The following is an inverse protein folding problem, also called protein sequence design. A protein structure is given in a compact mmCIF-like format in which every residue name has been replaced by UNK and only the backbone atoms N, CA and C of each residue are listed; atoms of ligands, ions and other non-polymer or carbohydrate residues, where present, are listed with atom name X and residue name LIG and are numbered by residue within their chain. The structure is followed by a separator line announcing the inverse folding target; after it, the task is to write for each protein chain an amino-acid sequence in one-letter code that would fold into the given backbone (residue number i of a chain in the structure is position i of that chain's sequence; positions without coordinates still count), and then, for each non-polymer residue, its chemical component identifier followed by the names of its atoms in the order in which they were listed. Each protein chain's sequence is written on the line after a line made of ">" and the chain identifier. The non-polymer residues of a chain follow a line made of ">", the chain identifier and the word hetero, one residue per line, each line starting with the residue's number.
data_IF_399784428440
#
_entry.id   IF_399784428440
#
_cell.length_a   1.000
_cell.length_b   1.000
_cell.length_c   1.000
_cell.angle_alpha   90.00
_cell.angle_beta   90.00
_cell.angle_gamma   90.00
#
_symmetry.space_group_name_H-M   'P 1'
#
loop_
_entity.id
_entity.type
_entity.pdbx_description
1 polymer ?
#
# COMPACT_ATOMS: atom_id res chain seq x y z
N UNK A 1 -7.52 10.59 -20.04
CA UNK A 1 -7.20 9.71 -20.62
C UNK A 1 -7.61 8.39 -19.73
N UNK A 2 -7.76 7.28 -19.98
CA UNK A 2 -7.81 5.79 -19.41
C UNK A 2 -6.73 5.56 -18.93
N UNK A 3 -6.72 5.21 -17.40
CA UNK A 3 -5.28 4.39 -17.11
C UNK A 3 -4.92 3.07 -17.79
N UNK A 4 -4.15 2.96 -18.49
CA UNK A 4 -3.48 1.99 -19.24
C UNK A 4 -3.09 0.74 -18.58
N UNK A 5 -2.97 -0.22 -18.92
CA UNK A 5 -2.48 -1.49 -18.28
C UNK A 5 -0.55 -1.59 -18.02
N UNK A 6 0.03 -0.79 -18.73
CA UNK A 6 1.39 -0.51 -18.40
C UNK A 6 1.49 0.82 -17.71
N UNK A 7 0.85 1.58 -17.61
CA UNK A 7 0.87 2.46 -16.90
C UNK A 7 0.40 2.12 -15.50
N UNK A 8 -0.61 1.39 -14.87
CA UNK A 8 -0.57 1.28 -14.02
C UNK A 8 0.21 0.49 -13.03
N UNK A 9 0.86 -1.04 -14.25
CA UNK A 9 2.26 -1.81 -13.41
C UNK A 9 3.11 -0.39 -13.16
N UNK A 10 3.44 0.36 -13.47
CA UNK A 10 4.59 1.47 -13.12
C UNK A 10 4.29 2.10 -12.12
N UNK A 11 3.28 2.37 -11.63
CA UNK A 11 2.43 3.04 -10.96
C UNK A 11 2.33 2.11 -9.37
N UNK A 12 1.57 0.81 -9.76
CA UNK A 12 2.32 -0.05 -8.47
C UNK A 12 3.41 -0.22 -8.16
N UNK A 13 4.52 -0.46 -8.75
CA UNK A 13 5.94 -0.64 -8.52
C UNK A 13 6.37 0.41 -8.01
N UNK A 14 6.28 1.43 -8.63
CA UNK A 14 6.85 3.04 -7.60
C UNK A 14 6.19 2.74 -6.36
N UNK A 15 5.33 2.79 -6.32
CA UNK A 15 3.90 2.44 -4.83
C UNK A 15 4.52 1.56 -3.64
N UNK A 16 5.03 0.51 -4.58
CA UNK A 16 5.49 -0.83 -3.90
C UNK A 16 7.08 -0.56 -3.04
N UNK A 17 7.96 0.18 -4.22
CA UNK A 17 9.14 0.90 -3.94
C UNK A 17 9.20 1.32 -2.91
N UNK A 18 7.73 2.64 -2.57
CA UNK A 18 8.19 3.88 -2.17
C UNK A 18 7.97 3.24 -0.49
N UNK A 19 6.90 1.91 -0.71
CA UNK A 19 6.36 1.83 1.09
C UNK A 19 7.77 0.40 1.42
N UNK A 20 8.60 -0.25 0.81
CA UNK A 20 9.36 -0.81 0.84
C UNK A 20 10.56 0.17 1.60
N UNK A 21 10.94 1.48 0.87
CA UNK A 21 11.55 2.49 1.67
C UNK A 21 11.13 3.18 2.81
N UNK A 22 9.71 3.09 3.29
CA UNK A 22 9.08 3.86 4.23
C UNK A 22 9.41 2.96 5.85
N UNK A 23 9.03 1.71 5.35
CA UNK A 23 9.28 0.28 5.94
C UNK A 23 10.78 0.16 6.79
N UNK A 24 11.85 -0.07 5.59
CA UNK A 24 12.85 0.06 5.90
C UNK A 24 13.64 1.44 6.51
N UNK A 25 13.12 2.20 6.51
CA UNK A 25 13.71 3.52 7.08
C UNK A 25 12.76 3.48 8.51
N UNK A 26 12.16 3.20 8.81
CA UNK A 26 11.47 3.35 10.28
C UNK A 26 11.87 2.47 11.62
N UNK A 27 11.59 2.51 12.54
CA UNK A 27 12.10 1.77 13.56
C UNK A 27 11.40 0.29 13.98
N UNK A 28 10.88 0.51 13.05
CA UNK A 28 9.54 -0.83 12.92
C UNK A 28 10.48 -2.25 13.21
N UNK A 29 10.28 -3.27 13.57
CA UNK A 29 11.23 -4.50 13.06
C UNK A 29 9.86 -5.14 12.46
N UNK A 30 9.83 -5.32 11.11
CA UNK A 30 9.23 -5.42 10.07
C UNK A 30 10.00 -6.19 9.87
N UNK A 31 9.32 -7.51 8.89
CA UNK A 31 9.99 -8.47 7.76
C UNK A 31 8.68 -7.53 6.53
N UNK A 32 9.72 -7.59 5.00
CA UNK A 32 9.56 -6.59 3.86
C UNK A 32 10.10 -7.32 2.60
N UNK A 33 8.87 -8.22 2.28
CA UNK A 33 8.86 -9.07 1.07
C UNK A 33 7.99 -8.73 -0.36
N UNK A 34 8.99 -8.27 -1.69
CA UNK A 34 7.94 -8.32 -2.70
C UNK A 34 8.42 -9.03 -3.62
N UNK A 35 7.74 -9.49 -4.21
CA UNK A 35 7.11 -10.94 -5.33
C UNK A 35 6.17 -10.76 -6.33
N UNK A 36 6.83 -10.74 -7.52
CA UNK A 36 5.58 -10.77 -8.33
C UNK A 36 4.53 -9.59 -8.20
N UNK A 37 5.08 -8.23 -8.10
CA UNK A 37 3.77 -7.77 -7.46
C UNK A 37 3.44 -7.63 -6.55
N UNK A 38 3.49 -8.63 -5.44
CA UNK A 38 2.79 -9.02 -4.23
C UNK A 38 3.50 -8.13 -2.75
N UNK A 39 3.65 -7.11 -2.48
CA UNK A 39 4.80 -6.60 -1.09
C UNK A 39 3.64 -6.92 -0.06
N UNK A 40 4.27 -7.80 0.87
CA UNK A 40 3.57 -8.07 1.78
C UNK A 40 5.03 -7.49 3.29
N UNK A 41 4.23 -6.87 3.99
CA UNK A 41 4.86 -6.03 5.07
C UNK A 41 4.53 -7.18 6.39
N UNK A 42 5.50 -7.52 7.36
CA UNK A 42 5.18 -8.55 7.99
C UNK A 42 5.45 -7.72 9.59
N UNK A 43 4.57 -7.91 10.38
CA UNK A 43 5.11 -7.36 12.14
C UNK A 43 5.61 -8.23 13.14
N UNK A 44 6.07 -7.51 13.79
CA UNK A 44 7.08 -8.89 15.13
C UNK A 44 5.51 -9.63 15.89
N UNK A 45 4.33 -9.14 15.57
CA UNK A 45 3.48 -9.78 16.29
C UNK A 45 2.69 -10.81 15.19
N UNK A 46 3.43 -11.03 14.33
CA UNK A 46 2.64 -12.25 13.24
C UNK A 46 1.58 -11.47 12.21
N UNK A 47 1.06 -10.36 12.88
CA UNK A 47 -0.14 -9.67 11.64
C UNK A 47 0.89 -9.36 10.08
N UNK A 48 -0.08 -9.09 9.27
CA UNK A 48 0.62 -8.65 7.96
C UNK A 48 0.02 -7.41 7.23
N UNK A 49 0.46 -6.70 6.58
CA UNK A 49 0.05 -6.27 5.35
C UNK A 49 0.81 -6.13 4.07
N UNK A 50 -0.51 -6.92 3.05
CA UNK A 50 -0.28 -7.70 2.01
C UNK A 50 -0.47 -6.56 0.99
N UNK A 51 0.09 -6.27 -0.06
CA UNK A 51 -0.15 -5.05 -1.08
C UNK A 51 -0.88 -6.03 -2.55
N UNK A 52 -0.90 -5.81 -3.32
CA UNK A 52 -0.65 -7.25 -4.45
C UNK A 52 -1.62 -6.06 -5.48
N UNK A 53 -1.01 -5.99 -6.89
CA UNK A 53 -1.81 -5.49 -7.82
C UNK A 53 -2.92 -6.37 -8.63
N UNK A 54 -3.78 -5.73 -9.05
CA UNK A 54 -4.77 -6.23 -10.09
C UNK A 54 -5.06 -5.90 -10.97
N UNK A 55 -4.13 -5.76 -12.24
CA UNK A 55 -4.20 -5.67 -13.68
C UNK A 55 -5.60 -6.23 -14.28
N UNK A 56 -6.14 -6.93 -14.24
CA UNK A 56 -7.51 -6.55 -15.15
C UNK A 56 -8.60 -5.43 -14.57
N UNK A 57 -8.52 -5.35 -13.57
CA UNK A 57 -9.41 -4.02 -12.61
C UNK A 57 -8.60 -2.71 -12.30
N UNK A 58 -7.11 -2.85 -12.11
CA UNK A 58 -6.32 -1.58 -12.21
C UNK A 58 -6.70 -1.07 -11.14
N UNK A 59 -6.19 -1.90 -10.14
CA UNK A 59 -6.47 -1.86 -8.77
C UNK A 59 -5.32 -2.12 -7.94
N UNK A 60 -4.67 -1.37 -6.99
CA UNK A 60 -3.97 -1.91 -5.77
C UNK A 60 -4.71 -2.40 -4.81
N UNK A 61 -4.78 -3.52 -4.03
CA UNK A 61 -5.65 -4.38 -2.89
C UNK A 61 -4.69 -4.64 -1.92
N UNK A 62 -5.27 -3.72 -0.86
CA UNK A 62 -4.81 -4.33 0.44
C UNK A 62 -5.35 -5.19 1.10
N UNK A 63 -4.89 -6.46 1.67
CA UNK A 63 -5.04 -7.00 2.70
C UNK A 63 -4.72 -6.95 4.37
N UNK A 64 -5.59 -6.69 5.26
CA UNK A 64 -5.10 -6.69 6.72
C UNK A 64 -5.80 -7.21 7.38
N UNK A 65 -5.32 -7.49 9.17
CA UNK A 65 -6.37 -8.26 9.87
C UNK A 65 -7.81 -7.99 10.14
N UNK A 66 -7.91 -6.35 9.80
CA UNK A 66 -9.16 -5.55 9.97
C UNK A 66 -9.96 -5.96 8.45
N UNK A 67 -9.81 -6.26 7.50
CA UNK A 67 -10.20 -6.61 6.33
C UNK A 67 -9.31 -6.36 4.66
N UNK A 68 -10.28 -6.50 3.85
CA UNK A 68 -9.57 -5.93 2.46
C UNK A 68 -9.88 -4.39 2.13
N UNK A 69 -9.22 -4.21 1.30
CA UNK A 69 -9.18 -2.72 0.78
C UNK A 69 -8.73 -2.48 -0.81
N UNK A 70 -9.64 -2.17 -1.53
CA UNK A 70 -9.11 -1.53 -3.07
C UNK A 70 -9.03 -0.39 -3.42
N UNK A 71 -7.58 0.17 -4.31
CA UNK A 71 -7.79 1.65 -4.57
C UNK A 71 -7.58 1.60 -5.61
N UNK A 72 -8.31 2.91 -6.18
CA UNK A 72 -8.42 3.33 -7.67
C UNK A 72 -7.02 4.82 -7.66
N UNK A 73 -6.54 4.76 -8.43
CA UNK A 73 -5.63 5.74 -9.10
C UNK A 73 -5.94 6.67 -9.77
N UNK A 74 -5.63 8.18 -8.22
CA UNK A 74 -5.97 9.25 -9.26
C UNK A 74 -4.99 9.67 -9.66
N UNK A 75 -5.10 9.60 -10.96
CA UNK A 75 -4.22 10.52 -11.87
C UNK A 75 -3.89 12.03 -11.73
N UNK A 76 -5.22 12.78 -11.80
CA UNK A 76 -4.98 14.60 -11.28
C UNK A 76 -4.52 14.63 -9.59
N UNK A 77 -4.59 13.99 -8.98
CA UNK A 77 -4.18 14.03 -7.62
C UNK A 77 -2.52 13.53 -7.20
N UNK A 78 -2.35 12.28 -8.27
CA UNK A 78 -1.45 11.39 -8.13
C UNK A 78 -1.15 10.55 -6.86
N UNK A 79 -2.45 9.88 -6.10
CA UNK A 79 -2.72 9.54 -5.39
C UNK A 79 -3.42 8.41 -5.52
N UNK A 80 -3.84 6.93 -4.12
CA UNK A 80 -4.18 5.85 -4.47
C UNK A 80 -5.37 6.48 -3.24
N UNK A 81 -6.94 5.84 -3.72
CA UNK A 81 -7.83 6.58 -3.42
C UNK A 81 -9.05 5.16 -3.08
N UNK A 82 -9.32 4.66 -2.08
CA UNK A 82 -10.45 3.61 -1.31
C UNK A 82 -11.52 3.78 -2.29
N UNK A 83 -11.99 2.24 -2.44
CA UNK A 83 -13.00 2.66 -3.56
C UNK A 83 -14.63 2.60 -2.52
N UNK A 84 -14.53 2.62 -1.53
CA UNK A 84 -15.54 2.65 -0.12
C UNK A 84 -15.04 3.71 0.77
N UNK A 85 -14.02 3.87 1.27
CA UNK A 85 -13.98 4.77 2.00
C UNK A 85 -13.90 6.42 1.83
N UNK A 86 -13.46 6.41 0.30
CA UNK A 86 -12.83 7.57 -0.21
C UNK A 86 -11.07 8.40 0.48
N UNK A 87 -10.64 7.31 1.65
CA UNK A 87 -9.61 7.13 2.50
C UNK A 87 -8.42 7.27 1.48
N UNK A 88 -7.19 7.65 1.59
CA UNK A 88 -5.84 7.43 0.92
C UNK A 88 -5.25 6.46 1.17
N UNK A 89 -4.31 5.89 0.22
CA UNK A 89 -3.61 4.45 0.90
C UNK A 89 -2.53 5.05 1.72
N UNK A 90 -2.22 6.26 1.42
CA UNK A 90 -1.21 6.63 2.84
C UNK A 90 -1.35 6.45 4.48
N UNK A 91 -3.02 7.55 4.49
CA UNK A 91 -3.61 7.56 5.82
C UNK A 91 -4.18 5.99 6.10
N UNK A 92 -4.68 5.37 5.06
CA UNK A 92 -5.06 3.78 5.45
C UNK A 92 -3.94 3.06 6.27
N UNK A 93 -2.19 3.21 5.23
CA UNK A 93 -1.40 2.39 5.88
C UNK A 93 -0.64 2.99 7.31
N UNK A 94 -0.91 4.25 7.21
CA UNK A 94 -0.87 4.63 8.51
C UNK A 94 -1.13 4.63 9.59
N UNK A 95 -2.32 4.51 9.68
CA UNK A 95 -4.22 3.81 10.14
C UNK A 95 -3.62 2.64 11.17
N UNK A 96 -3.10 1.81 9.69
CA UNK A 96 -3.18 0.04 10.08
C UNK A 96 -1.65 0.16 10.67
N UNK A 97 -0.75 0.49 10.39
CA UNK A 97 0.36 0.55 11.32
C UNK A 97 0.66 1.11 12.49
N UNK A 98 -0.21 1.99 12.72
CA UNK A 98 -0.19 2.20 14.36
C UNK A 98 -0.96 1.47 14.81
N UNK A 99 -2.55 0.77 14.57
CA UNK A 99 -3.14 -0.16 15.24
C UNK A 99 -2.35 -1.42 15.53
N UNK A 100 -1.57 -1.90 14.12
CA UNK A 100 -0.49 -3.37 14.78
C UNK A 100 0.65 -3.16 14.92
N UNK A 101 1.29 -2.36 15.23
CA UNK A 101 2.40 -1.63 15.91
C UNK A 101 2.90 -0.65 17.06
N UNK A 102 1.67 0.22 17.04
CA UNK A 102 1.65 1.24 18.05
C UNK A 102 2.65 2.07 17.55
N UNK A 103 2.87 2.15 16.15
CA UNK A 103 3.83 3.49 15.75
C UNK A 103 3.45 4.13 14.70
N UNK A 104 3.72 5.73 14.51
CA UNK A 104 3.45 6.28 13.84
C UNK A 104 4.36 6.07 12.09
N UNK A 105 3.89 6.19 11.36
CA UNK A 105 4.35 5.78 9.91
C UNK A 105 4.72 7.27 9.55
N UNK A 106 5.46 8.41 8.83
CA UNK A 106 5.47 9.02 8.44
C UNK A 106 5.77 9.00 7.06
N UNK A 107 4.80 9.84 6.24
CA UNK A 107 4.77 9.69 4.87
C UNK A 107 4.94 11.22 3.73
N UNK A 108 6.18 10.89 3.43
CA UNK A 108 6.17 12.36 2.30
C UNK A 108 5.60 11.35 0.88
N UNK A 109 4.59 12.12 0.64
CA UNK A 109 3.25 12.29 -0.18
C UNK A 109 3.83 10.87 -1.35
N UNK A 110 2.76 10.27 -0.84
CA UNK A 110 2.94 8.76 -2.12
C UNK A 110 1.32 8.85 -2.93
#
# INVERSE_FOLDING_TARGET
>A
MSLTEARFHDLVDATQENLEDIFDECDLDVDVENSAGILTIKFENGKALIFSRQAPVLQLWLAAPSGGFHFDYDEKRSSWKCDKTDELLSEMVQRLTLELAGAELEFEEI
#
